data_IF_849282023535
#
_entry.id   IF_849282023535
#
_cell.length_a   1.000
_cell.length_b   1.000
_cell.length_c   1.000
_cell.angle_alpha   90.00
_cell.angle_beta   90.00
_cell.angle_gamma   90.00
#
_symmetry.space_group_name_H-M   'P 1'
#
loop_
_entity.id
_entity.type
_entity.pdbx_description
1 polymer ?
#
# COMPACT_ATOMS: atom_id res chain seq x y z
N UNK A 1 -44.40 5.44 47.72
CA UNK A 1 -42.92 4.35 46.91
C UNK A 1 -43.69 3.87 45.49
N UNK A 2 -44.91 3.72 45.12
CA UNK A 2 -45.76 3.71 44.31
C UNK A 2 -45.70 4.45 43.14
N UNK A 3 -45.77 6.06 43.22
CA UNK A 3 -45.69 6.48 42.41
C UNK A 3 -43.76 6.95 41.48
N UNK A 4 -43.30 6.33 42.25
CA UNK A 4 -41.71 6.55 41.44
C UNK A 4 -41.68 4.94 40.91
N UNK A 5 -42.56 4.05 41.39
CA UNK A 5 -42.58 2.81 40.45
C UNK A 5 -43.19 2.95 39.37
N UNK A 6 -43.93 3.65 39.18
CA UNK A 6 -45.03 3.58 38.01
C UNK A 6 -44.02 5.05 37.18
N UNK A 7 -43.90 5.79 37.47
CA UNK A 7 -42.72 7.05 36.41
C UNK A 7 -41.37 5.83 35.90
N UNK A 8 -40.67 5.20 36.53
CA UNK A 8 -39.69 4.42 36.16
C UNK A 8 -39.86 3.69 34.99
N UNK A 9 -41.36 2.96 35.10
CA UNK A 9 -41.84 1.93 34.05
C UNK A 9 -42.43 3.04 32.64
N UNK A 10 -42.87 3.91 33.27
CA UNK A 10 -43.54 4.98 31.63
C UNK A 10 -42.36 5.42 31.01
N UNK A 11 -41.52 5.81 31.91
CA UNK A 11 -40.19 5.91 31.17
C UNK A 11 -39.33 5.29 30.36
N UNK A 12 -39.25 4.00 30.94
CA UNK A 12 -38.60 2.89 30.36
C UNK A 12 -39.57 2.47 29.04
N UNK A 13 -40.70 2.24 29.18
CA UNK A 13 -41.09 1.88 27.96
C UNK A 13 -41.42 3.03 27.03
N UNK A 14 -41.06 4.33 27.55
CA UNK A 14 -40.80 5.53 26.33
C UNK A 14 -39.89 4.91 25.88
N UNK A 15 -38.09 5.29 26.60
CA UNK A 15 -37.47 4.93 25.95
C UNK A 15 -36.87 3.49 25.32
N UNK A 16 -37.45 2.24 25.39
CA UNK A 16 -37.60 1.17 24.49
C UNK A 16 -38.23 1.47 23.34
N UNK A 17 -39.52 1.95 23.68
CA UNK A 17 -39.77 2.85 22.21
C UNK A 17 -39.41 2.76 20.95
N UNK A 18 -39.00 4.67 21.74
CA UNK A 18 -38.02 5.52 21.29
C UNK A 18 -36.99 4.78 20.22
N UNK A 19 -35.99 3.47 21.09
CA UNK A 19 -34.86 3.37 20.73
C UNK A 19 -35.54 2.11 19.72
N UNK A 20 -36.59 1.37 19.49
CA UNK A 20 -37.21 0.67 18.65
C UNK A 20 -37.33 1.61 17.67
N UNK A 21 -37.94 2.50 17.11
CA UNK A 21 -38.39 3.14 16.31
C UNK A 21 -36.81 3.96 15.94
N UNK A 22 -35.48 4.47 16.40
CA UNK A 22 -34.58 4.60 16.19
C UNK A 22 -34.11 3.60 15.21
N UNK A 23 -33.96 2.40 15.91
CA UNK A 23 -33.54 1.06 15.03
C UNK A 23 -34.32 0.62 13.81
N UNK A 24 -35.74 0.82 13.93
CA UNK A 24 -35.98 0.73 12.62
C UNK A 24 -35.49 1.56 11.75
N UNK A 25 -35.56 3.23 11.96
CA UNK A 25 -35.01 4.10 10.98
C UNK A 25 -33.51 3.36 10.32
N UNK A 26 -32.62 3.62 11.47
CA UNK A 26 -31.63 2.45 10.95
C UNK A 26 -31.36 1.73 9.84
N UNK A 27 -32.43 0.34 10.77
CA UNK A 27 -32.49 -0.55 9.53
C UNK A 27 -33.23 0.19 7.92
N UNK A 28 -34.07 0.94 8.15
CA UNK A 28 -35.20 1.38 7.01
C UNK A 28 -33.71 2.10 5.93
N UNK A 29 -33.16 2.93 6.40
CA UNK A 29 -32.28 3.72 5.56
C UNK A 29 -31.26 3.20 5.01
N UNK A 30 -30.50 1.91 5.80
CA UNK A 30 -29.75 1.13 5.39
C UNK A 30 -30.24 -0.07 4.47
N UNK A 31 -31.20 -0.27 4.36
CA UNK A 31 -31.77 -1.04 3.69
C UNK A 31 -32.21 -0.34 2.00
N UNK A 32 -32.57 1.05 2.27
CA UNK A 32 -32.77 2.09 1.31
C UNK A 32 -31.18 2.28 0.27
N UNK A 33 -30.43 2.05 1.31
CA UNK A 33 -28.75 2.58 0.70
C UNK A 33 -28.64 1.37 0.12
N UNK A 34 -28.85 -0.08 0.47
CA UNK A 34 -28.17 -1.32 -0.03
C UNK A 34 -29.14 -1.87 -1.40
N UNK A 35 -30.20 -1.11 -1.61
CA UNK A 35 -30.90 -0.77 -2.61
C UNK A 35 -30.52 0.12 -3.70
N UNK A 36 -30.04 1.08 -3.21
CA UNK A 36 -29.57 2.14 -4.40
C UNK A 36 -28.44 1.99 -4.82
N UNK A 37 -27.61 1.05 -4.37
CA UNK A 37 -25.98 0.84 -4.37
C UNK A 37 -26.23 -0.43 -5.16
N UNK A 38 -27.44 -1.53 -5.05
CA UNK A 38 -27.30 -2.67 -5.90
C UNK A 38 -28.30 -2.14 -7.31
N UNK A 39 -28.92 -1.08 -7.35
CA UNK A 39 -29.53 -0.41 -9.12
C UNK A 39 -28.17 0.44 -9.54
N UNK A 40 -27.02 1.04 -8.72
CA UNK A 40 -26.20 1.67 -8.94
C UNK A 40 -25.55 0.85 -10.22
N UNK A 41 -25.69 -0.59 -11.04
CA UNK A 41 -24.84 -1.22 -11.95
C UNK A 41 -24.17 -0.90 -13.01
N UNK A 42 -23.57 0.88 -13.10
CA UNK A 42 -23.22 1.15 -14.07
C UNK A 42 -22.00 0.96 -12.99
N UNK A 43 -20.83 0.56 -13.73
CA UNK A 43 -19.19 0.15 -13.80
C UNK A 43 -18.40 1.51 -13.73
N UNK A 44 -19.36 2.46 -13.11
CA UNK A 44 -17.58 3.84 -13.08
C UNK A 44 -16.73 3.24 -12.47
N UNK A 45 -15.60 3.78 -13.18
CA UNK A 45 -14.37 3.87 -12.72
C UNK A 45 -14.12 4.33 -11.26
N UNK A 46 -13.75 2.80 -10.58
CA UNK A 46 -13.58 3.06 -9.15
C UNK A 46 -12.88 4.23 -8.96
N UNK A 47 -11.47 5.02 -9.63
CA UNK A 47 -11.05 5.51 -9.02
C UNK A 47 -9.98 6.45 -10.35
N UNK A 48 -9.06 6.88 -10.61
CA UNK A 48 -7.72 7.76 -11.85
C UNK A 48 -6.66 7.86 -11.24
N UNK A 49 -5.76 7.67 -11.79
CA UNK A 49 -4.37 7.59 -11.88
C UNK A 49 -3.98 9.06 -11.93
N UNK A 50 -2.89 9.69 -10.57
CA UNK A 50 -2.26 10.54 -10.75
C UNK A 50 -0.79 10.51 -10.58
N UNK A 51 -0.14 11.24 -11.36
CA UNK A 51 1.47 11.78 -11.48
C UNK A 51 1.71 13.20 -10.73
N UNK A 52 2.15 12.73 -9.91
CA UNK A 52 2.34 13.73 -9.07
C UNK A 52 4.43 14.07 -9.30
N UNK A 53 4.49 15.59 -9.69
CA UNK A 53 6.29 15.53 -9.82
C UNK A 53 6.16 15.53 -8.21
N UNK A 54 7.32 14.96 -8.44
CA UNK A 54 8.32 15.05 -6.81
C UNK A 54 8.95 15.87 -7.07
N UNK A 55 9.76 16.18 -7.89
CA UNK A 55 11.10 17.11 -8.32
C UNK A 55 10.47 18.04 -8.46
N UNK A 56 9.32 19.23 -8.22
CA UNK A 56 9.14 20.10 -8.06
C UNK A 56 8.46 20.35 -6.78
N UNK A 57 8.04 19.18 -6.02
CA UNK A 57 7.80 19.39 -5.04
C UNK A 57 9.25 19.84 -3.52
N UNK A 58 10.34 18.70 -4.60
CA UNK A 58 11.46 19.43 -3.50
C UNK A 58 12.04 20.41 -3.89
N UNK A 59 11.72 21.09 -5.55
CA UNK A 59 12.20 22.94 -5.66
C UNK A 59 12.00 23.48 -4.41
N UNK A 60 10.60 23.11 -4.82
CA UNK A 60 9.40 24.28 -3.93
C UNK A 60 10.14 23.92 -2.21
N UNK A 61 10.22 22.76 -1.87
CA UNK A 61 11.28 23.18 0.17
C UNK A 61 11.90 23.91 -0.53
N UNK A 62 13.02 23.21 -1.29
CA UNK A 62 14.52 24.02 -1.46
C UNK A 62 14.55 25.44 -0.78
N UNK A 63 13.29 25.90 -1.89
CA UNK A 63 13.37 27.69 -2.55
C UNK A 63 12.44 28.42 -1.02
N UNK A 64 11.86 27.57 -0.25
CA UNK A 64 11.05 27.65 0.62
C UNK A 64 11.98 27.96 1.86
N UNK A 65 13.05 27.14 2.04
CA UNK A 65 13.95 26.78 3.21
C UNK A 65 14.81 28.13 2.89
N UNK A 66 15.23 28.37 1.61
CA UNK A 66 16.51 29.24 1.11
C UNK A 66 15.90 30.52 1.88
N UNK A 67 14.23 30.53 0.97
CA UNK A 67 13.80 32.28 1.07
C UNK A 67 13.47 32.74 2.59
N UNK A 68 13.67 31.10 3.82
CA UNK A 68 13.33 31.40 5.25
C UNK A 68 14.86 31.67 6.04
N UNK A 69 15.94 31.65 4.82
CA UNK A 69 17.12 31.68 6.06
C UNK A 69 17.67 32.93 5.24
N UNK A 70 17.15 34.13 4.26
CA UNK A 70 17.70 35.22 3.79
C UNK A 70 17.07 36.13 4.35
N UNK A 71 18.34 37.36 4.71
CA UNK A 71 17.87 38.82 4.96
C UNK A 71 17.05 39.27 4.33
N UNK A 72 16.23 40.51 4.58
CA UNK A 72 15.58 40.90 3.75
C UNK A 72 15.92 41.72 2.34
N UNK A 73 17.29 42.21 2.61
CA UNK A 73 17.67 42.55 1.26
C UNK A 73 18.25 41.53 0.45
N UNK A 74 19.01 40.51 0.47
CA UNK A 74 18.95 38.85 0.61
C UNK A 74 18.14 38.16 -0.37
N UNK A 75 16.97 38.25 0.08
CA UNK A 75 15.30 37.88 -0.12
C UNK A 75 15.36 38.65 -1.99
N UNK A 76 15.01 39.81 -1.60
CA UNK A 76 15.12 41.00 -2.66
C UNK A 76 15.92 40.48 -3.84
N UNK A 77 17.20 40.46 -3.83
CA UNK A 77 18.22 39.88 -4.87
C UNK A 77 17.57 38.52 -5.19
N UNK A 78 17.53 37.39 -4.52
CA UNK A 78 17.41 35.97 -4.90
C UNK A 78 16.09 36.49 -5.54
N UNK A 79 14.49 37.04 -5.12
CA UNK A 79 13.82 37.02 -6.06
C UNK A 79 14.02 37.64 -7.57
N UNK A 80 14.83 38.70 -7.65
CA UNK A 80 15.03 39.14 -8.63
C UNK A 80 16.05 38.21 -9.73
N UNK A 81 16.80 37.45 -9.08
CA UNK A 81 17.44 36.70 -9.89
C UNK A 81 16.25 35.56 -10.36
N UNK A 82 15.62 34.91 -9.59
CA UNK A 82 14.53 34.19 -9.88
C UNK A 82 13.72 34.26 -10.79
N UNK A 83 13.12 35.74 -10.69
CA UNK A 83 12.38 36.41 -11.72
C UNK A 83 13.30 36.20 -13.43
N UNK A 84 14.26 36.65 -13.13
CA UNK A 84 15.45 36.88 -14.56
C UNK A 84 15.31 35.17 -15.06
N UNK A 85 15.92 34.62 -14.45
CA UNK A 85 15.34 32.91 -14.57
C UNK A 85 14.35 31.97 -15.23
N UNK A 86 13.26 32.40 -14.34
CA UNK A 86 11.93 32.34 -14.96
C UNK A 86 11.89 32.75 -16.30
N UNK A 87 11.94 33.71 -16.53
CA UNK A 87 12.33 34.79 -17.91
C UNK A 87 12.85 33.87 -19.06
N UNK A 88 14.28 33.86 -18.35
CA UNK A 88 15.05 33.10 -19.76
C UNK A 88 14.68 31.48 -19.86
N UNK A 89 14.02 31.11 -18.91
CA UNK A 89 13.33 29.43 -19.43
C UNK A 89 12.10 30.04 -20.01
N UNK A 90 11.15 30.59 -20.05
CA UNK A 90 9.94 30.66 -20.98
C UNK A 90 10.36 30.88 -22.18
N UNK A 91 12.00 32.05 -22.06
CA UNK A 91 12.02 32.55 -23.54
C UNK A 91 12.88 31.39 -24.14
N UNK A 92 13.51 30.43 -23.65
CA UNK A 92 14.25 29.47 -24.09
C UNK A 92 12.86 28.10 -24.63
N UNK A 93 12.40 28.03 -23.44
CA UNK A 93 11.27 26.74 -24.23
C UNK A 93 10.00 27.55 -25.69
N UNK A 94 9.74 28.84 -25.43
CA UNK A 94 9.40 29.34 -26.71
C UNK A 94 9.50 28.90 -27.79
N UNK A 95 11.07 29.46 -27.87
CA UNK A 95 12.22 29.23 -28.98
C UNK A 95 12.19 27.76 -29.13
N UNK A 96 12.26 27.21 -27.89
CA UNK A 96 12.16 25.49 -28.55
C UNK A 96 10.59 25.07 -29.05
N UNK A 97 10.63 25.73 -28.52
CA UNK A 97 8.47 25.32 -29.40
C UNK A 97 8.39 25.69 -30.77
N UNK A 98 8.77 26.92 -31.09
CA UNK A 98 8.93 27.84 -32.44
C UNK A 98 10.10 27.09 -33.15
N UNK A 99 11.00 26.64 -32.57
CA UNK A 99 11.83 25.52 -33.76
C UNK A 99 11.13 23.68 -33.58
N UNK A 100 10.59 23.52 -32.46
CA UNK A 100 9.49 22.05 -33.08
C UNK A 100 8.30 22.47 -33.39
N UNK A 101 7.60 23.26 -33.73
CA UNK A 101 6.53 23.33 -34.95
C UNK A 101 7.10 23.38 -36.59
N UNK A 102 7.72 23.92 -36.68
CA UNK A 102 8.93 23.69 -38.19
C UNK A 102 8.97 21.65 -37.77
N UNK A 103 9.78 21.20 -37.13
CA UNK A 103 9.57 19.45 -36.99
C UNK A 103 8.14 18.68 -36.23
N UNK A 104 7.16 19.08 -36.30
CA UNK A 104 5.92 18.47 -36.51
C UNK A 104 5.53 18.07 -37.11
N UNK A 105 5.45 19.36 -38.65
CA UNK A 105 5.30 19.17 -39.99
C UNK A 105 5.73 17.82 -40.67
N UNK A 106 7.57 17.39 -40.09
CA UNK A 106 8.59 16.61 -40.18
C UNK A 106 8.25 15.77 -39.38
N UNK A 107 7.98 15.51 -38.26
CA UNK A 107 7.80 14.16 -37.54
C UNK A 107 6.34 13.73 -37.90
N UNK A 108 5.13 13.88 -38.10
CA UNK A 108 4.03 14.14 -38.43
C UNK A 108 4.42 12.38 -40.26
N UNK A 109 5.49 13.11 -40.72
CA UNK A 109 6.06 12.28 -42.11
C UNK A 109 7.30 10.99 -41.70
N UNK A 110 7.38 10.91 -40.36
CA UNK A 110 8.20 10.01 -39.79
C UNK A 110 7.79 9.23 -38.62
N UNK A 111 6.78 9.45 -38.03
CA UNK A 111 5.84 8.47 -37.36
C UNK A 111 5.11 7.09 -38.01
N UNK A 112 5.58 7.04 -39.43
CA UNK A 112 5.20 6.44 -40.56
C UNK A 112 6.50 5.12 -40.48
N UNK A 113 8.40 5.94 -39.94
CA UNK A 113 9.37 5.31 -40.22
C UNK A 113 10.52 4.69 -39.25
N UNK A 114 9.39 4.56 -37.93
CA UNK A 114 9.52 3.90 -36.69
C UNK A 114 10.90 4.37 -36.02
N UNK A 115 11.39 5.65 -35.95
CA UNK A 115 12.75 6.10 -34.92
C UNK A 115 11.74 7.48 -34.17
N UNK A 116 12.74 6.88 -32.92
CA UNK A 116 12.70 7.66 -31.93
C UNK A 116 13.39 9.11 -31.58
N UNK A 117 12.25 10.17 -31.01
CA UNK A 117 12.54 11.53 -31.65
C UNK A 117 13.52 12.08 -30.66
N UNK A 118 14.73 12.57 -31.35
CA UNK A 118 16.03 13.05 -30.11
C UNK A 118 15.22 14.51 -29.48
N UNK A 119 14.82 14.86 -28.54
CA UNK A 119 14.20 15.68 -27.94
C UNK A 119 15.41 15.85 -26.64
N UNK A 120 16.34 16.80 -26.78
CA UNK A 120 17.43 17.36 -25.47
C UNK A 120 16.93 16.62 -24.04
N UNK A 121 18.05 16.47 -23.58
CA UNK A 121 18.72 16.60 -22.24
C UNK A 121 18.44 14.71 -21.96
N UNK A 122 19.28 14.21 -21.66
CA UNK A 122 19.93 12.58 -20.92
C UNK A 122 19.30 12.70 -19.87
N UNK A 123 17.91 13.04 -19.08
CA UNK A 123 17.52 13.04 -18.11
C UNK A 123 16.46 11.93 -18.03
N UNK A 124 16.90 10.94 -17.08
CA UNK A 124 15.62 9.55 -17.18
C UNK A 124 14.31 9.72 -16.57
N UNK A 125 13.10 9.38 -16.44
CA UNK A 125 12.14 9.38 -15.31
C UNK A 125 12.60 8.00 -13.75
N UNK A 126 12.29 8.76 -13.35
CA UNK A 126 11.80 7.83 -11.87
C UNK A 126 10.46 7.84 -11.58
N UNK A 127 9.73 6.96 -11.70
CA UNK A 127 8.39 6.54 -11.06
C UNK A 127 8.66 5.75 -9.82
N UNK A 128 7.81 6.45 -8.78
CA UNK A 128 7.60 6.18 -7.43
C UNK A 128 6.50 5.66 -6.95
N UNK A 129 6.17 4.55 -6.50
CA UNK A 129 5.02 3.72 -5.99
C UNK A 129 4.79 3.62 -4.58
N UNK A 130 3.78 3.72 -3.89
CA UNK A 130 3.81 3.82 -2.66
C UNK A 130 3.40 2.10 -2.43
N UNK A 131 3.79 1.56 -1.56
CA UNK A 131 3.24 0.28 -1.34
C UNK A 131 2.95 0.09 0.68
N UNK A 132 2.14 0.54 1.38
CA UNK A 132 2.14 0.00 1.89
C UNK A 132 0.96 -1.33 2.80
N UNK A 133 1.64 -2.38 2.23
CA UNK A 133 0.32 -3.22 2.57
C UNK A 133 0.02 -3.78 3.92
N UNK A 134 -1.42 -4.37 3.84
CA UNK A 134 -2.16 -4.85 4.93
C UNK A 134 -2.26 -6.46 5.09
N UNK A 135 -2.63 -7.05 6.02
CA UNK A 135 -2.84 -8.46 5.89
C UNK A 135 -3.46 -9.25 4.75
N UNK A 136 -4.39 -8.90 4.22
CA UNK A 136 -4.98 -9.17 3.09
C UNK A 136 -4.53 -8.99 1.99
N UNK A 137 -3.45 -7.71 1.75
CA UNK A 137 -2.65 -7.30 0.63
C UNK A 137 -3.62 -6.39 -0.89
N UNK A 138 -4.77 -5.95 0.17
CA UNK A 138 -5.99 -5.24 -0.69
C UNK A 138 -5.29 -4.37 -1.54
N UNK A 139 -4.04 -3.77 -1.49
CA UNK A 139 -3.05 -2.18 -2.14
C UNK A 139 -2.58 -3.48 -3.16
N UNK A 140 -2.74 -4.41 -3.60
CA UNK A 140 -2.53 -4.79 -4.99
C UNK A 140 -3.31 -4.23 -6.14
N UNK A 141 -4.72 -3.79 -5.60
CA UNK A 141 -5.29 -3.57 -6.71
C UNK A 141 -4.82 -2.29 -7.56
N UNK A 142 -4.97 -1.58 -6.74
CA UNK A 142 -3.96 -0.44 -6.98
C UNK A 142 -2.75 -0.58 -7.42
N UNK A 143 -1.75 -1.69 -6.72
CA UNK A 143 -0.02 -1.54 -7.53
C UNK A 143 -0.67 -1.91 -8.37
N UNK A 144 -1.69 -2.83 -9.13
CA UNK A 144 -1.62 -3.51 -10.64
C UNK A 144 -1.88 -2.16 -11.69
N UNK A 145 -2.74 -1.24 -11.28
CA UNK A 145 -3.31 -0.08 -12.14
C UNK A 145 -1.92 0.78 -12.22
N UNK A 146 -0.92 0.63 -11.22
CA UNK A 146 -0.08 2.03 -10.92
C UNK A 146 1.14 1.18 -11.94
N UNK A 147 1.67 0.14 -11.66
CA UNK A 147 2.78 -0.67 -12.59
C UNK A 147 2.25 -0.86 -13.94
N UNK A 148 0.80 -0.92 -14.41
CA UNK A 148 0.22 -0.81 -15.91
C UNK A 148 0.64 0.44 -16.37
N UNK A 149 0.49 1.41 -15.68
CA UNK A 149 0.68 2.87 -16.10
C UNK A 149 1.96 3.27 -16.14
N UNK A 150 2.69 2.88 -15.54
CA UNK A 150 4.19 2.93 -15.51
C UNK A 150 4.44 2.60 -16.73
N UNK A 151 4.40 1.25 -16.74
CA UNK A 151 4.97 0.06 -17.76
C UNK A 151 4.28 1.00 -19.49
N UNK A 152 3.57 1.37 -19.78
CA UNK A 152 3.05 2.21 -20.70
C UNK A 152 3.45 3.14 -21.15
N UNK A 153 4.37 3.70 -20.31
CA UNK A 153 5.33 5.54 -20.81
C UNK A 153 6.28 4.76 -20.62
N UNK A 154 7.05 4.08 -19.67
CA UNK A 154 8.48 3.70 -19.26
C UNK A 154 9.63 3.15 -20.15
N UNK A 155 10.44 3.63 -20.20
CA UNK A 155 11.55 2.95 -21.04
C UNK A 155 12.49 2.20 -20.20
N UNK A 156 13.34 1.69 -21.61
CA UNK A 156 14.43 0.93 -20.53
C UNK A 156 15.36 1.37 -19.57
N UNK A 157 15.24 2.69 -20.13
CA UNK A 157 16.77 4.04 -19.44
C UNK A 157 16.01 4.62 -17.82
N UNK A 158 14.57 4.61 -17.81
CA UNK A 158 13.59 4.76 -16.51
C UNK A 158 14.31 3.73 -15.69
N UNK A 159 13.53 4.05 -14.41
CA UNK A 159 13.57 3.61 -13.11
C UNK A 159 12.34 3.59 -12.21
N UNK A 160 11.80 2.44 -11.66
CA UNK A 160 10.87 2.25 -10.81
C UNK A 160 11.45 2.26 -9.91
N UNK A 161 10.88 3.15 -8.29
CA UNK A 161 11.03 3.00 -7.05
C UNK A 161 9.67 2.70 -6.60
N UNK A 162 9.93 1.40 -5.69
CA UNK A 162 8.95 0.89 -4.65
C UNK A 162 9.55 1.70 -3.11
N UNK A 163 8.46 2.31 -2.88
CA UNK A 163 8.55 2.43 -1.19
C UNK A 163 7.40 1.88 -0.52
N UNK A 164 8.50 0.61 0.15
CA UNK A 164 7.79 -0.40 0.59
C UNK A 164 7.53 -0.14 2.11
N UNK A 165 6.32 -0.76 2.45
CA UNK A 165 6.37 -1.43 4.32
C UNK A 165 5.05 -1.70 4.48
N UNK A 166 5.54 -3.06 4.62
CA UNK A 166 4.80 -4.14 4.98
C UNK A 166 5.09 -5.28 5.84
N UNK A 167 4.04 -6.15 6.70
CA UNK A 167 4.50 -7.00 7.64
C UNK A 167 4.37 -8.37 7.19
N UNK A 168 3.84 -8.30 6.04
CA UNK A 168 3.04 -9.45 4.99
C UNK A 168 1.94 -9.71 5.10
N UNK A 169 1.50 -10.59 4.71
CA UNK A 169 -0.04 -11.64 4.90
C UNK A 169 0.19 -12.98 4.12
N UNK A 170 -1.36 -12.82 3.44
CA UNK A 170 -2.10 -13.61 2.78
C UNK A 170 -0.87 -14.01 1.35
N UNK A 171 -0.69 -15.32 1.47
CA UNK A 171 0.55 -15.54 0.63
C UNK A 171 -0.32 -15.44 -0.98
N UNK A 172 -1.31 -15.98 -1.05
CA UNK A 172 -1.38 -15.27 -2.77
C UNK A 172 -2.06 -13.86 -3.47
N UNK A 173 -2.38 -13.00 -2.23
CA UNK A 173 -2.20 -11.45 -2.38
C UNK A 173 -0.48 -10.99 -2.06
N UNK A 174 0.63 -11.60 -1.39
CA UNK A 174 1.58 -10.80 -1.85
C UNK A 174 2.43 -11.57 -3.00
N UNK A 175 1.86 -12.95 -2.88
CA UNK A 175 2.64 -13.83 -4.62
C UNK A 175 2.12 -12.35 -6.00
N UNK A 176 0.84 -12.22 -5.83
CA UNK A 176 0.27 -11.13 -6.50
C UNK A 176 0.91 -10.09 -6.71
N UNK A 177 1.46 -9.54 -5.19
CA UNK A 177 1.92 -8.43 -5.59
C UNK A 177 3.55 -8.35 -6.07
N UNK A 178 4.15 -9.20 -5.53
CA UNK A 178 6.01 -9.67 -6.47
C UNK A 178 5.57 -10.06 -7.68
N UNK A 179 4.78 -10.58 -8.09
CA UNK A 179 4.34 -10.59 -9.59
C UNK A 179 3.99 -10.15 -9.99
N UNK A 180 3.89 -8.34 -9.66
CA UNK A 180 3.49 -7.66 -10.58
C UNK A 180 4.84 -6.46 -10.49
N UNK A 181 5.90 -6.69 -9.38
CA UNK A 181 7.00 -5.91 -9.77
C UNK A 181 7.88 -7.01 -10.43
N UNK A 182 7.69 -8.13 -10.74
CA UNK A 182 8.33 -9.17 -11.82
C UNK A 182 8.05 -8.45 -13.08
N UNK A 183 6.65 -7.47 -12.91
CA UNK A 183 6.39 -7.47 -14.65
C UNK A 183 7.33 -6.13 -15.23
N UNK A 184 7.57 -5.41 -14.07
CA UNK A 184 8.36 -4.36 -14.42
C UNK A 184 9.67 -4.53 -14.51
N UNK A 185 10.39 -5.53 -14.14
CA UNK A 185 11.80 -6.55 -14.72
C UNK A 185 11.90 -6.91 -15.50
N UNK A 186 10.69 -8.06 -15.70
CA UNK A 186 10.37 -8.10 -17.65
C UNK A 186 10.16 -7.12 -18.48
N UNK A 187 10.19 -5.93 -17.86
CA UNK A 187 10.21 -5.00 -19.19
C UNK A 187 11.26 -4.48 -19.73
N UNK A 188 12.39 -4.73 -19.04
CA UNK A 188 13.61 -4.40 -18.61
C UNK A 188 13.89 -2.70 -18.31
N UNK A 189 13.23 -2.54 -17.11
CA UNK A 189 12.91 -1.33 -16.59
C UNK A 189 13.59 -1.33 -15.33
N UNK A 190 14.87 -0.30 -14.50
CA UNK A 190 15.30 -0.98 -13.36
C UNK A 190 14.38 -0.96 -12.03
N UNK A 191 14.28 -1.77 -11.31
CA UNK A 191 13.17 -1.84 -10.12
C UNK A 191 14.28 -1.72 -8.99
N UNK A 192 13.97 -0.42 -8.11
CA UNK A 192 14.52 0.07 -6.57
C UNK A 192 13.39 -0.26 -5.71
N UNK A 193 13.10 -1.05 -4.94
CA UNK A 193 13.01 -1.03 -3.25
C UNK A 193 13.55 -0.30 -2.13
N UNK A 194 12.76 0.44 -1.59
CA UNK A 194 13.25 1.33 -0.50
C UNK A 194 12.39 0.85 0.40
N UNK A 195 12.81 0.51 1.86
CA UNK A 195 12.45 0.21 2.83
C UNK A 195 12.63 1.29 4.18
N UNK A 196 11.72 1.94 4.98
CA UNK A 196 12.13 2.65 5.76
C UNK A 196 12.15 2.22 7.10
N UNK A 197 10.67 0.82 7.30
CA UNK A 197 10.41 0.53 8.73
C UNK A 197 10.50 -1.06 8.66
N UNK A 198 9.63 -1.60 7.62
CA UNK A 198 9.29 -2.79 7.28
C UNK A 198 8.84 -3.62 6.05
N UNK A 199 10.12 -4.69 5.64
CA UNK A 199 9.52 -5.47 4.61
C UNK A 199 9.70 -6.97 5.00
N UNK A 200 8.66 -7.54 5.90
CA UNK A 200 8.60 -9.08 6.11
C UNK A 200 7.87 -9.49 5.63
N UNK A 201 8.01 -11.32 5.79
CA UNK A 201 7.46 -12.22 5.21
C UNK A 201 7.02 -12.23 3.35
N UNK A 202 5.85 -11.64 3.52
CA UNK A 202 5.13 -11.58 1.97
C UNK A 202 5.75 -10.27 1.36
N UNK A 203 5.98 -8.83 2.78
CA UNK A 203 7.09 -7.52 2.06
C UNK A 203 8.18 -8.15 1.50
N UNK A 204 9.06 -9.21 2.16
CA UNK A 204 10.10 -9.51 1.96
C UNK A 204 10.44 -10.15 0.20
N UNK A 205 9.07 -10.79 0.52
CA UNK A 205 8.69 -11.76 -1.17
C UNK A 205 8.50 -10.96 -1.99
N UNK A 206 7.65 -9.51 -1.77
CA UNK A 206 7.90 -8.44 -2.97
C UNK A 206 9.19 -7.82 -2.88
N UNK A 207 10.19 -7.49 -2.04
CA UNK A 207 11.08 -6.73 -1.93
C UNK A 207 12.70 -7.68 -2.88
N UNK A 208 12.21 -9.20 -2.35
CA UNK A 208 13.75 -9.98 -2.78
C UNK A 208 13.50 -9.96 -4.58
N UNK A 209 12.45 -9.41 -5.06
CA UNK A 209 12.19 -8.83 -6.73
C UNK A 209 13.49 -7.98 -7.20
N UNK A 210 13.56 -7.22 -6.44
CA UNK A 210 13.87 -5.81 -7.25
C UNK A 210 15.16 -6.14 -7.43
N UNK A 211 16.10 -5.34 -8.27
CA UNK A 211 17.44 -5.61 -8.83
C UNK A 211 18.25 -4.74 -7.69
N UNK A 212 17.63 -3.43 -6.97
CA UNK A 212 18.32 -2.94 -5.68
C UNK A 212 17.41 -2.58 -4.78
N UNK A 213 17.99 -3.47 -3.72
CA UNK A 213 16.75 -3.49 -2.36
C UNK A 213 17.90 -2.29 -1.20
N UNK A 214 17.28 -1.33 -0.79
CA UNK A 214 17.61 -0.40 0.26
C UNK A 214 16.47 -0.38 1.01
N UNK A 215 17.38 -0.39 2.80
CA UNK A 215 16.57 -0.12 4.03
C UNK A 215 17.41 0.69 5.00
N UNK A 216 16.64 1.25 5.67
CA UNK A 216 16.96 2.13 6.64
C UNK A 216 17.24 1.11 8.07
N UNK A 217 18.41 1.89 8.71
CA UNK A 217 19.37 0.63 9.30
C UNK A 217 18.59 0.05 10.49
N UNK A 218 17.33 1.01 11.04
CA UNK A 218 16.34 -0.02 11.83
C UNK A 218 15.34 -0.86 11.07
N UNK A 219 15.34 -1.00 10.01
CA UNK A 219 13.99 -1.31 9.19
C UNK A 219 13.80 -3.30 9.71
N UNK A 220 12.97 -3.54 9.46
CA UNK A 220 12.88 -5.09 10.10
C UNK A 220 12.64 -5.39 8.67
N UNK A 221 13.26 -6.84 8.38
CA UNK A 221 13.47 -7.22 7.17
C UNK A 221 13.79 -9.00 7.27
N UNK A 222 12.86 -9.59 6.30
CA UNK A 222 13.24 -11.13 6.51
C UNK A 222 11.98 -11.54 7.00
N UNK A 223 11.99 -12.43 8.00
CA UNK A 223 10.81 -13.57 8.43
C UNK A 223 10.22 -14.27 7.18
N UNK A 224 11.56 -14.81 6.49
CA UNK A 224 11.28 -16.13 5.18
C UNK A 224 10.73 -17.37 5.81
N UNK A 225 9.07 -17.28 5.98
CA UNK A 225 8.66 -18.49 7.17
C UNK A 225 6.92 -18.22 6.59
N UNK A 226 6.32 -19.35 6.86
CA UNK A 226 5.21 -19.72 6.85
C UNK A 226 4.70 -20.22 8.25
N UNK A 227 3.36 -18.97 8.75
CA UNK A 227 2.15 -19.46 9.72
C UNK A 227 0.98 -19.24 9.50
N UNK A 228 0.51 -20.06 9.97
CA UNK A 228 -0.99 -20.36 10.29
C UNK A 228 -1.43 -20.57 11.94
N UNK A 229 -2.40 -19.77 12.00
CA UNK A 229 -2.99 -19.93 13.24
C UNK A 229 -4.61 -20.07 13.55
N UNK A 230 -5.24 -21.21 13.65
CA UNK A 230 -6.45 -21.57 13.80
C UNK A 230 -6.96 -22.00 15.02
N UNK A 231 -7.58 -21.28 15.64
CA UNK A 231 -8.52 -21.53 17.01
C UNK A 231 -9.43 -22.55 16.81
N UNK A 232 -9.44 -23.73 17.75
CA UNK A 232 -10.32 -24.45 17.79
C UNK A 232 -10.90 -25.13 18.96
N UNK A 233 -12.38 -24.57 18.64
CA UNK A 233 -13.36 -24.80 19.72
C UNK A 233 -14.40 -25.63 19.69
N UNK A 234 -13.78 -26.73 19.34
CA UNK A 234 -14.71 -28.01 18.92
C UNK A 234 -15.04 -28.59 20.64
N UNK A 235 -14.06 -28.37 21.76
CA UNK A 235 -14.25 -28.86 22.98
C UNK A 235 -15.51 -28.09 23.76
N UNK A 236 -15.40 -26.94 23.39
CA UNK A 236 -15.76 -26.03 24.18
C UNK A 236 -17.72 -26.56 23.47
N UNK A 237 -17.79 -26.86 22.31
CA UNK A 237 -19.45 -27.30 22.14
C UNK A 237 -19.70 -28.04 22.27
N UNK A 238 -18.72 -29.17 22.19
CA UNK A 238 -18.83 -30.57 23.06
C UNK A 238 -19.95 -30.41 24.05
N UNK A 239 -19.05 -29.73 24.98
CA UNK A 239 -19.37 -29.54 26.26
C UNK A 239 -20.74 -28.85 26.87
N UNK A 240 -21.36 -27.92 25.21
CA UNK A 240 -22.60 -27.63 25.83
C UNK A 240 -23.67 -28.42 24.93
N UNK A 241 -23.06 -29.26 24.76
CA UNK A 241 -23.96 -30.91 23.61
C UNK A 241 -24.26 -30.12 22.11
N UNK A 242 -23.54 -29.24 21.82
CA UNK A 242 -23.39 -28.91 20.05
C UNK A 242 -22.56 -29.56 19.70
N UNK A 243 -23.01 -31.18 18.68
CA UNK A 243 -22.69 -31.40 17.65
C UNK A 243 -22.77 -30.99 16.00
N UNK A 244 -21.42 -30.36 15.67
CA UNK A 244 -20.89 -30.20 14.43
C UNK A 244 -20.53 -31.29 13.29
N UNK A 245 -21.54 -31.46 12.51
CA UNK A 245 -21.82 -32.39 11.34
C UNK A 245 -21.00 -31.71 10.25
N UNK A 246 -19.65 -32.47 9.72
CA UNK A 246 -18.81 -31.90 8.58
C UNK A 246 -19.01 -32.96 7.18
N UNK A 247 -19.59 -32.35 6.29
CA UNK A 247 -20.27 -33.70 4.58
C UNK A 247 -18.66 -32.95 4.40
N UNK A 248 -18.06 -33.70 3.31
CA UNK A 248 -16.62 -33.28 2.84
C UNK A 248 -16.43 -34.31 1.44
N UNK A 249 -16.86 -33.71 0.27
CA UNK A 249 -16.07 -34.76 -0.55
C UNK A 249 -14.89 -34.62 -1.15
N UNK A 250 -14.06 -35.34 -0.98
CA UNK A 250 -12.37 -35.54 -1.36
C UNK A 250 -11.69 -34.98 -0.16
N UNK A 251 -10.35 -36.39 0.03
CA UNK A 251 -10.00 -36.96 1.39
C UNK A 251 -9.43 -35.63 1.41
N UNK A 252 -8.63 -34.21 1.23
CA UNK A 252 -8.49 -33.36 1.75
C UNK A 252 -9.52 -32.08 1.55
N UNK A 253 -10.68 -32.13 1.24
CA UNK A 253 -10.88 -30.74 1.48
C UNK A 253 -10.93 -29.89 2.40
N UNK A 254 -10.71 -30.49 3.69
CA UNK A 254 -10.95 -29.90 4.66
C UNK A 254 -9.91 -30.37 5.60
N UNK A 255 -8.42 -29.79 5.91
CA UNK A 255 -7.86 -31.07 6.67
C UNK A 255 -7.60 -30.39 8.51
N UNK A 256 -7.60 -28.94 8.96
CA UNK A 256 -8.02 -28.83 9.79
C UNK A 256 -9.50 -28.01 9.53
N UNK A 257 -10.26 -27.56 11.28
CA UNK A 257 -11.96 -26.92 11.28
C UNK A 257 -11.62 -25.93 12.86
N UNK A 258 -12.30 -25.20 12.39
CA UNK A 258 -12.52 -24.28 13.72
C UNK A 258 -13.44 -25.03 14.87
N UNK A 259 -14.71 -25.71 14.17
CA UNK A 259 -15.56 -25.91 14.81
C UNK A 259 -15.46 -27.74 15.17
N UNK A 260 -15.27 -28.56 13.99
CA UNK A 260 -15.02 -29.83 14.17
C UNK A 260 -14.05 -30.60 14.80
N UNK A 261 -13.39 -31.35 15.04
CA UNK A 261 -12.82 -32.17 15.96
C UNK A 261 -11.09 -32.66 14.35
N UNK A 262 -10.07 -32.06 15.24
CA UNK A 262 -9.44 -32.42 14.10
C UNK A 262 -8.16 -33.72 14.88
N UNK A 263 -7.94 -34.16 13.41
CA UNK A 263 -7.27 -35.63 13.58
C UNK A 263 -5.90 -35.31 13.55
N UNK A 264 -4.90 -36.08 13.91
CA UNK A 264 -3.34 -36.08 13.21
C UNK A 264 -3.18 -36.42 12.00
N UNK A 265 -4.09 -36.87 11.51
CA UNK A 265 -3.49 -37.41 9.93
C UNK A 265 -3.79 -35.82 9.42
N UNK A 266 -4.88 -35.23 9.80
CA UNK A 266 -5.15 -34.10 9.62
C UNK A 266 -3.94 -32.44 9.88
N UNK A 267 -3.82 -32.49 10.91
CA UNK A 267 -2.78 -31.72 11.19
C UNK A 267 -1.71 -32.07 10.45
N UNK A 268 -0.76 -33.44 10.32
CA UNK A 268 -0.21 -33.91 9.81
C UNK A 268 0.02 -33.77 8.21
N UNK A 269 -1.20 -33.72 7.55
CA UNK A 269 -1.21 -33.27 6.26
C UNK A 269 -1.08 -31.89 5.93
N UNK A 270 -2.19 -30.93 6.68
CA UNK A 270 -1.44 -29.57 6.97
C UNK A 270 -0.35 -28.99 7.20
N UNK A 271 0.21 -29.34 7.77
CA UNK A 271 1.78 -29.25 8.16
C UNK A 271 2.73 -29.21 6.89
N UNK A 272 2.26 -30.47 6.38
CA UNK A 272 3.18 -31.15 4.98
C UNK A 272 2.50 -29.65 4.03
N UNK A 273 1.57 -29.16 3.85
CA UNK A 273 1.17 -27.99 3.27
C UNK A 273 1.42 -26.95 3.32
N UNK A 274 1.99 -26.37 4.55
CA UNK A 274 2.63 -25.27 4.86
C UNK A 274 3.95 -25.53 4.40
N UNK A 275 4.36 -26.45 5.34
CA UNK A 275 6.22 -26.44 4.36
C UNK A 275 6.38 -26.76 3.07
N UNK A 276 5.23 -27.47 2.04
CA UNK A 276 5.29 -26.85 0.57
C UNK A 276 5.32 -25.70 0.09
N UNK A 277 4.80 -24.56 1.25
CA UNK A 277 4.35 -23.33 0.54
C UNK A 277 5.79 -22.68 1.04
N UNK A 278 6.11 -23.12 1.89
CA UNK A 278 7.63 -22.52 2.47
C UNK A 278 9.14 -22.85 1.78
N UNK A 279 8.88 -24.10 0.89
CA UNK A 279 10.05 -24.12 -0.05
C UNK A 279 9.26 -23.58 -1.21
N UNK A 280 8.09 -23.32 -2.17
CA UNK A 280 8.16 -22.63 -2.87
C UNK A 280 8.63 -21.38 -2.74
N UNK A 281 8.20 -20.24 -1.06
CA UNK A 281 8.84 -18.86 -1.25
C UNK A 281 10.08 -19.30 -0.44
N UNK A 282 11.38 -20.27 -0.22
CA UNK A 282 12.45 -19.92 -0.48
C UNK A 282 13.02 -19.96 -1.78
N UNK A 283 12.60 -20.51 -2.91
CA UNK A 283 12.60 -21.33 -4.02
C UNK A 283 12.93 -19.70 -4.67
N UNK A 284 11.74 -19.10 -4.22
CA UNK A 284 11.45 -17.61 -5.05
C UNK A 284 12.09 -16.70 -4.52
N UNK A 285 12.65 -16.60 -3.86
CA UNK A 285 13.73 -15.82 -3.27
C UNK A 285 15.10 -16.31 -3.73
N UNK A 286 15.24 -17.43 -3.68
CA UNK A 286 16.72 -17.63 -4.04
C UNK A 286 16.65 -17.52 -5.67
N UNK A 287 16.01 -17.20 -6.31
CA UNK A 287 15.31 -17.20 -7.83
C UNK A 287 16.08 -15.63 -8.10
N UNK A 288 15.70 -14.65 -7.24
CA UNK A 288 15.90 -13.59 -7.26
C UNK A 288 16.99 -12.99 -6.68
N UNK A 289 17.02 -13.65 -5.39
CA UNK A 289 18.56 -13.04 -4.92
C UNK A 289 19.44 -14.81 -4.77
N UNK A 290 19.83 -14.74 -5.87
CA UNK A 290 21.03 -16.13 -6.33
C UNK A 290 22.15 -15.99 -5.23
N UNK A 291 22.57 -14.95 -4.78
CA UNK A 291 24.30 -14.47 -4.02
C UNK A 291 23.55 -14.74 -2.51
N UNK A 292 22.21 -15.15 -2.14
CA UNK A 292 21.58 -15.33 -0.80
C UNK A 292 21.65 -16.88 -0.17
N UNK A 293 21.94 -17.17 0.87
CA UNK A 293 22.40 -18.34 1.26
C UNK A 293 20.87 -18.56 2.06
N UNK A 294 20.34 -18.77 1.39
CA UNK A 294 18.50 -19.02 1.61
C UNK A 294 18.65 -19.52 2.93
N UNK A 295 19.19 -20.84 3.65
CA UNK A 295 18.70 -21.46 4.60
C UNK A 295 19.53 -21.23 5.60
N UNK A 296 20.18 -20.16 5.53
CA UNK A 296 20.40 -19.08 6.96
C UNK A 296 19.41 -18.30 7.33
N UNK A 297 18.68 -17.53 6.70
CA UNK A 297 17.93 -16.75 6.55
C UNK A 297 16.65 -17.51 5.71
N UNK A 298 15.93 -18.33 5.49
CA UNK A 298 14.76 -18.62 5.75
C UNK A 298 14.35 -19.66 6.60
N UNK A 299 14.44 -19.17 8.32
CA UNK A 299 14.32 -19.49 9.29
C UNK A 299 12.82 -18.98 10.12
N UNK A 300 12.22 -18.17 9.74
CA UNK A 300 11.06 -17.24 9.91
C UNK A 300 11.48 -16.50 10.56
N UNK A 301 12.91 -16.02 11.23
CA UNK A 301 13.20 -15.15 11.65
C UNK A 301 13.58 -13.76 10.79
N UNK A 302 13.20 -12.47 11.58
CA UNK A 302 13.63 -11.51 11.08
C UNK A 302 15.09 -10.32 11.79
N UNK A 303 15.48 -9.65 11.11
CA UNK A 303 16.50 -8.89 11.05
C UNK A 303 16.36 -7.68 10.64
N UNK A 304 17.20 -6.47 11.72
CA UNK A 304 17.31 -5.45 11.40
C UNK A 304 17.87 -4.83 9.98
N UNK A 305 18.16 -3.85 10.06
CA UNK A 305 18.44 -3.20 8.04
C UNK A 305 20.19 -3.53 8.36
N UNK A 306 20.66 -2.73 9.27
CA UNK A 306 22.50 -3.48 9.71
C UNK A 306 22.85 -5.12 9.28
N UNK A 307 21.90 -5.68 10.56
CA UNK A 307 22.15 -7.00 9.89
C UNK A 307 21.78 -8.06 8.89
N UNK A 308 20.52 -7.49 8.21
CA UNK A 308 20.16 -7.71 7.16
C UNK A 308 21.39 -7.32 5.77
N UNK A 309 21.93 -6.21 5.73
CA UNK A 309 22.71 -6.20 5.02
C UNK A 309 23.83 -7.00 5.10
N UNK A 310 24.39 -7.39 6.42
CA UNK A 310 25.67 -8.65 6.86
C UNK A 310 25.09 -9.73 6.51
N UNK A 311 23.81 -10.21 5.83
CA UNK A 311 23.19 -11.11 5.90
C UNK A 311 22.78 -11.34 4.17
N UNK A 312 22.97 -10.56 3.33
CA UNK A 312 22.74 -10.11 1.96
C UNK A 312 21.56 -10.13 1.82
N UNK A 313 20.57 -9.97 2.71
CA UNK A 313 19.00 -9.73 2.13
C UNK A 313 18.92 -8.25 1.37
N UNK A 314 19.53 -7.21 1.73
CA UNK A 314 19.43 -5.75 1.20
C UNK A 314 20.87 -5.49 0.96
N UNK A 315 20.91 -4.97 0.08
CA UNK A 315 22.51 -4.05 -0.89
C UNK A 315 22.35 -3.19 -0.41
N UNK A 316 22.01 -1.76 0.13
CA UNK A 316 22.49 -1.03 0.82
C UNK A 316 21.89 -0.59 2.36
N UNK A 317 22.55 0.43 2.85
CA UNK A 317 21.26 1.03 3.95
C UNK A 317 21.43 2.87 3.48
N UNK A 318 20.30 2.90 3.55
CA UNK A 318 19.88 4.72 3.39
C UNK A 318 18.25 4.65 3.70
N UNK A 319 17.80 6.13 3.61
CA UNK A 319 15.91 5.68 3.46
C UNK A 319 15.70 5.91 2.25
N UNK A 320 14.28 5.84 2.32
CA UNK A 320 13.71 6.09 0.84
C UNK A 320 13.52 7.91 0.47
N UNK A 321 13.68 8.53 1.31
CA UNK A 321 14.17 9.98 1.22
C UNK A 321 15.79 10.47 0.89
N UNK A 322 16.60 9.76 1.02
CA UNK A 322 17.66 10.12 0.44
C UNK A 322 18.05 9.80 -0.99
N UNK A 323 17.41 8.13 -0.96
CA UNK A 323 17.65 7.83 -2.07
C UNK A 323 16.50 8.43 -3.49
N UNK A 324 15.92 8.97 -3.13
CA UNK A 324 14.83 9.70 -3.98
C UNK A 324 15.28 11.41 -4.22
N UNK A 325 16.41 12.11 -2.97
CA UNK A 325 16.75 13.23 -3.42
C UNK A 325 18.29 12.71 -4.32
N UNK A 326 18.58 11.63 -4.26
CA UNK A 326 19.89 11.50 -5.03
C UNK A 326 19.59 11.70 -6.25
N UNK A 327 18.44 10.73 -6.78
CA UNK A 327 18.28 10.39 -7.91
C UNK A 327 17.82 11.34 -8.06
N UNK A 328 16.86 12.67 -7.87
CA UNK A 328 16.12 14.08 -8.52
C UNK A 328 17.62 14.96 -8.82
N UNK A 329 18.87 14.78 -8.59
CA UNK A 329 19.77 15.19 -8.68
C UNK A 329 20.37 15.11 -10.54
N UNK A 330 19.94 14.13 -11.34
CA UNK A 330 20.19 13.59 -12.26
C UNK A 330 18.76 13.59 -13.35
N UNK A 331 17.97 12.90 -12.64
CA UNK A 331 16.49 12.62 -13.52
C UNK A 331 15.39 13.28 -12.73
N UNK A 332 13.95 13.64 -13.08
CA UNK A 332 12.87 13.84 -13.13
C UNK A 332 12.02 12.75 -12.36
N UNK A 333 11.36 13.03 -11.17
CA UNK A 333 11.11 12.25 -10.38
C UNK A 333 9.62 12.43 -10.13
N UNK A 334 8.34 11.37 -10.15
CA UNK A 334 7.11 11.59 -10.26
C UNK A 334 6.64 10.38 -9.43
N UNK A 335 5.98 10.67 -8.69
CA UNK A 335 4.94 10.05 -7.62
C UNK A 335 3.62 9.24 -8.71
N UNK A 336 3.33 8.27 -8.40
CA UNK A 336 2.35 7.51 -9.21
C UNK A 336 1.37 7.05 -8.08
N UNK A 337 -0.01 7.44 -8.40
CA UNK A 337 -0.92 6.61 -6.89
C UNK A 337 -2.01 6.66 -7.97
N UNK A 338 -2.55 5.22 -7.76
CA UNK A 338 -4.05 5.10 -7.77
C UNK A 338 -5.06 5.62 -6.97
N UNK A 339 -6.12 6.44 -7.16
CA UNK A 339 -6.87 7.01 -6.18
C UNK A 339 -8.58 6.89 -6.52
N UNK A 340 -8.35 6.02 -5.52
CA UNK A 340 -9.97 5.77 -5.66
C UNK A 340 -11.21 6.40 -5.13
N UNK A 341 -12.06 6.55 -5.95
CA UNK A 341 -13.12 7.33 -5.70
C UNK A 341 -14.18 6.86 -4.64
N UNK A 342 -14.02 7.35 -2.91
CA UNK A 342 -14.54 7.13 -2.25
C UNK A 342 -15.99 7.49 -2.50
N UNK A 343 -17.03 6.38 -2.45
CA UNK A 343 -18.56 6.75 -2.38
C UNK A 343 -18.86 7.32 -1.44
N UNK A 344 -19.92 8.47 -1.42
CA UNK A 344 -20.57 9.17 -0.22
C UNK A 344 -20.98 8.63 0.97
N UNK A 345 -21.25 7.38 0.64
CA UNK A 345 -21.77 6.16 2.03
C UNK A 345 -20.82 5.47 2.11
N UNK A 346 -19.51 5.51 1.77
CA UNK A 346 -18.76 4.99 2.56
C UNK A 346 -17.76 6.77 3.40
N UNK A 347 -17.73 7.85 2.76
CA UNK A 347 -17.11 8.77 3.61
C UNK A 347 -18.07 9.06 4.91
N UNK A 348 -19.26 8.91 4.63
CA UNK A 348 -20.89 8.95 6.02
C UNK A 348 -20.39 7.43 6.87
N UNK A 349 -19.95 6.44 6.37
CA UNK A 349 -19.27 5.41 7.35
C UNK A 349 -18.43 5.82 8.44
N UNK A 350 -17.28 6.42 7.35
CA UNK A 350 -15.69 6.34 8.04
C UNK A 350 -16.18 7.86 9.42
N UNK A 351 -17.34 8.77 8.73
CA UNK A 351 -17.35 9.73 9.49
C UNK A 351 -18.04 9.62 10.86
N UNK A 352 -19.31 8.43 10.72
CA UNK A 352 -20.48 7.68 11.59
C UNK A 352 -19.39 7.08 12.69
N UNK A 353 -18.61 6.17 12.10
CA UNK A 353 -17.70 5.14 12.53
C UNK A 353 -16.60 5.92 13.40
N UNK A 354 -16.02 7.20 13.20
CA UNK A 354 -14.89 8.28 13.66
C UNK A 354 -15.70 9.40 15.02
N UNK A 355 -16.89 9.10 14.92
CA UNK A 355 -17.51 10.17 15.87
C UNK A 355 -18.00 9.18 17.02
N UNK A 356 -18.42 7.74 16.59
CA UNK A 356 -18.65 6.69 17.64
C UNK A 356 -17.46 6.68 18.13
N UNK A 357 -16.67 6.26 18.01
CA UNK A 357 -14.74 5.92 18.33
C UNK A 357 -14.87 7.46 19.91
N UNK A 358 -15.00 8.57 18.87
CA UNK A 358 -14.55 9.75 20.11
C UNK A 358 -15.58 9.64 21.10
N UNK A 359 -16.98 9.34 21.05
CA UNK A 359 -17.99 9.08 21.92
C UNK A 359 -17.68 8.52 22.92
N UNK A 360 -16.94 7.18 22.36
CA UNK A 360 -16.58 6.22 23.39
C UNK A 360 -15.20 6.53 24.12
N UNK A 361 -14.46 7.22 23.11
CA UNK A 361 -13.14 7.50 24.19
C UNK A 361 -13.36 8.82 25.23
N UNK A 362 -14.68 9.67 25.07
CA UNK A 362 -14.85 10.51 25.73
C UNK A 362 -15.18 9.91 27.14
N UNK A 363 -16.51 8.57 26.55
CA UNK A 363 -17.52 8.19 27.69
C UNK A 363 -16.18 7.17 29.10
N UNK A 364 -15.03 6.55 28.16
CA UNK A 364 -14.15 6.18 28.86
C UNK A 364 -13.29 7.30 29.83
N UNK A 365 -12.53 8.32 29.16
CA UNK A 365 -12.15 9.01 29.57
C UNK A 365 -12.53 9.90 30.47
N UNK A 366 -14.14 10.10 30.41
CA UNK A 366 -14.82 10.75 31.66
C UNK A 366 -15.39 10.09 32.69
N UNK A 367 -14.93 8.78 33.06
CA UNK A 367 -14.99 7.69 33.86
C UNK A 367 -13.67 7.66 35.05
N UNK A 368 -12.63 8.69 34.71
CA UNK A 368 -11.36 8.79 35.73
C UNK A 368 -11.30 10.10 35.99
N UNK A 369 -12.20 11.26 36.83
CA UNK A 369 -11.72 11.92 37.59
C UNK A 369 -11.47 11.46 39.00
N UNK A 370 -10.47 11.43 39.31
CA UNK A 370 -9.78 11.21 41.00
C UNK A 370 -10.43 12.38 41.63
N UNK A 371 -11.27 12.27 42.42
CA UNK A 371 -11.51 13.05 43.58
C UNK A 371 -10.12 13.51 44.49
N UNK A 372 -9.57 14.43 44.46
CA UNK A 372 -8.36 14.84 45.55
C UNK A 372 -9.15 16.09 45.76
#
# INVERSE_FOLDING_TARGET
MEHRLEFFYEYGLFLAKALTVVIALVLSFGAMISLAMKQSGNKAEKGHLEFVSLSDSYDDLTQYAKRSLLSDAELKAFEKEEKANAKAEKKAAKQALKKGSLGVAKAKAKLAEGEPSAGDTNTHNVFVIDFTGSMQADEVEALRREVTAVLSVATPEDEVVIRLESGGGVVHGYGLAAAQLQRIKDANVKLTVTIDKVAASGGYMMACVADRVICANFAIIGSIGVVAQIPNIHKLLKKNDVDIEMHTAGEYKRTLTMLGENTDEGRAKFKAELEAVHVMFKDFVSKNRPELMIDKVATGEYWYGLEALNKGLVDNLSTSDDVLLELNKTNKVYGVKYVEKKNLAEKLGFAAEGALLRIFNKVLSGSIKPNY
#
